data_IF_200343004454
#
_entry.id   IF_200343004454
#
_cell.length_a   1.000
_cell.length_b   1.000
_cell.length_c   1.000
_cell.angle_alpha   90.00
_cell.angle_beta   90.00
_cell.angle_gamma   90.00
#
_symmetry.space_group_name_H-M   'P 1'
#
loop_
_entity.id
_entity.type
_entity.pdbx_description
1 polymer ?
#
# COMPACT_ATOMS: atom_id res chain seq x y z
N UNK A 1 -26.79 2.02 18.13
CA UNK A 1 -26.24 0.86 18.48
C UNK A 1 -26.21 0.37 17.43
N UNK A 2 -26.48 0.09 16.14
CA UNK A 2 -26.33 -0.38 15.30
C UNK A 2 -24.82 0.42 14.57
N UNK A 3 -24.71 1.88 14.29
CA UNK A 3 -23.57 2.39 13.92
C UNK A 3 -22.28 1.65 14.93
N UNK A 4 -22.43 1.54 16.30
CA UNK A 4 -21.15 0.65 17.07
C UNK A 4 -20.84 -0.45 16.70
N UNK A 5 -22.10 -1.54 16.17
CA UNK A 5 -21.40 -2.97 15.25
C UNK A 5 -21.00 -2.49 13.91
N UNK A 6 -21.06 -1.41 13.20
CA UNK A 6 -20.97 -1.86 12.04
C UNK A 6 -18.92 -0.77 12.21
N UNK A 7 -18.98 -0.03 12.93
CA UNK A 7 -17.50 0.12 13.34
C UNK A 7 -16.99 -1.07 14.00
N UNK A 8 -17.00 -1.41 14.48
CA UNK A 8 -16.31 -2.80 15.27
C UNK A 8 -15.81 -4.01 14.15
N UNK A 9 -17.07 -4.04 13.19
CA UNK A 9 -16.87 -5.08 12.16
C UNK A 9 -15.82 -4.37 10.81
N UNK A 10 -15.96 -2.73 10.85
CA UNK A 10 -14.43 -2.18 9.76
C UNK A 10 -13.46 -2.65 10.55
N UNK A 11 -12.97 -2.30 11.17
CA UNK A 11 -12.38 -2.82 12.29
C UNK A 11 -11.40 -3.92 12.46
N UNK A 12 -12.48 -4.63 12.86
CA UNK A 12 -11.70 -5.96 12.75
C UNK A 12 -11.58 -6.56 11.21
N UNK A 13 -12.55 -6.02 10.34
CA UNK A 13 -11.67 -6.38 8.64
C UNK A 13 -10.90 -5.92 8.85
N UNK A 14 -10.65 -4.84 8.96
CA UNK A 14 -9.04 -3.95 8.38
C UNK A 14 -8.19 -4.71 9.43
N UNK A 15 -8.12 -5.36 10.36
CA UNK A 15 -7.28 -5.82 11.34
C UNK A 15 -6.83 -7.13 10.30
N UNK A 16 -7.61 -7.95 9.98
CA UNK A 16 -7.25 -9.25 9.51
C UNK A 16 -6.78 -9.18 8.10
N UNK A 17 -7.28 -8.19 7.33
CA UNK A 17 -7.00 -7.48 5.88
C UNK A 17 -5.69 -7.17 6.04
N UNK A 18 -5.15 -6.12 7.17
CA UNK A 18 -3.71 -5.94 7.30
C UNK A 18 -2.81 -7.39 7.36
N UNK A 19 -3.59 -8.03 8.89
CA UNK A 19 -2.22 -9.61 9.11
C UNK A 19 -2.15 -10.18 7.70
N UNK A 20 -3.47 -10.24 7.01
CA UNK A 20 -3.44 -11.41 6.34
C UNK A 20 -2.56 -10.96 5.29
N UNK A 21 -2.66 -10.10 4.83
CA UNK A 21 -1.88 -9.77 3.31
C UNK A 21 0.05 -9.09 3.94
N UNK A 22 0.14 -8.64 5.16
CA UNK A 22 1.16 -8.99 5.88
C UNK A 22 2.18 -10.32 5.77
N UNK A 23 1.39 -11.14 6.29
CA UNK A 23 1.89 -12.33 6.09
C UNK A 23 2.40 -12.60 4.88
N UNK A 24 1.19 -12.51 4.02
CA UNK A 24 1.22 -12.95 2.70
C UNK A 24 2.43 -12.63 2.10
N UNK A 25 2.68 -11.17 2.33
CA UNK A 25 3.92 -10.19 1.27
C UNK A 25 5.42 -11.08 1.95
N UNK A 26 5.11 -10.84 3.46
CA UNK A 26 6.37 -11.91 4.34
C UNK A 26 6.79 -12.94 3.36
N UNK A 27 6.27 -13.52 3.53
CA UNK A 27 5.92 -15.64 3.12
C UNK A 27 6.00 -15.86 1.51
N UNK A 28 6.01 -14.69 1.10
CA UNK A 28 5.92 -14.64 -0.53
C UNK A 28 6.90 -15.40 -1.59
N UNK A 29 8.29 -15.48 -1.22
CA UNK A 29 9.32 -16.48 -1.60
C UNK A 29 8.58 -17.80 -1.11
N UNK A 30 8.19 -18.59 -0.19
CA UNK A 30 8.38 -19.48 -0.22
C UNK A 30 7.04 -20.17 -0.41
N UNK A 31 6.01 -19.21 -0.73
CA UNK A 31 4.73 -19.83 -1.61
C UNK A 31 4.63 -19.50 -2.97
N UNK A 32 5.51 -19.07 -3.80
CA UNK A 32 6.02 -18.93 -5.33
C UNK A 32 7.19 -20.54 -5.36
N UNK A 33 8.06 -20.54 -4.36
CA UNK A 33 8.74 -21.84 -4.47
C UNK A 33 8.05 -23.05 -4.60
N UNK A 34 6.80 -23.19 -3.57
CA UNK A 34 5.86 -24.15 -3.58
C UNK A 34 5.11 -24.29 -4.86
N UNK A 35 4.47 -23.06 -5.16
CA UNK A 35 4.07 -22.94 -6.73
C UNK A 35 5.11 -23.51 -8.01
N UNK A 36 5.98 -23.85 -7.22
CA UNK A 36 7.44 -24.57 -8.62
C UNK A 36 7.71 -22.76 -9.55
N UNK A 37 7.73 -22.11 -9.16
CA UNK A 37 8.46 -20.88 -9.35
C UNK A 37 9.55 -20.83 -9.24
N UNK A 38 10.70 -20.19 -10.33
CA UNK A 38 11.55 -19.70 -10.57
C UNK A 38 12.90 -19.30 -9.12
N UNK A 39 13.59 -19.81 -8.47
CA UNK A 39 13.98 -19.19 -6.74
C UNK A 39 14.26 -17.90 -7.09
N UNK A 40 15.02 -17.83 -8.06
CA UNK A 40 16.03 -16.30 -8.57
C UNK A 40 14.79 -15.50 -8.67
N UNK A 41 13.55 -15.68 -9.41
CA UNK A 41 12.49 -14.58 -9.44
C UNK A 41 11.78 -14.09 -8.66
N UNK A 42 11.28 -16.01 -7.55
CA UNK A 42 10.60 -15.71 -6.36
C UNK A 42 11.64 -15.24 -4.85
N UNK A 43 12.76 -14.52 -5.23
CA UNK A 43 13.44 -13.96 -4.62
C UNK A 43 13.47 -12.30 -4.67
N UNK A 44 13.44 -12.39 -5.99
CA UNK A 44 13.83 -10.86 -6.61
C UNK A 44 12.27 -10.23 -6.36
N UNK A 45 11.08 -10.99 -6.09
CA UNK A 45 9.73 -10.72 -5.94
C UNK A 45 9.19 -9.88 -4.45
N UNK A 46 10.22 -11.45 -3.78
CA UNK A 46 10.04 -11.22 -2.22
C UNK A 46 10.79 -9.83 -1.78
N UNK A 47 11.57 -9.36 -2.33
CA UNK A 47 12.45 -8.22 -1.94
C UNK A 47 11.82 -7.00 -2.15
N UNK A 48 10.65 -7.07 -2.86
CA UNK A 48 9.66 -6.06 -3.55
C UNK A 48 8.56 -5.87 -2.34
N UNK A 49 8.23 -7.43 -2.11
CA UNK A 49 6.93 -7.36 -1.32
C UNK A 49 7.29 -7.19 -0.06
N UNK A 50 8.32 -7.84 0.70
CA UNK A 50 8.87 -6.98 1.78
C UNK A 50 8.82 -5.69 1.95
N UNK A 51 9.91 -5.11 1.22
CA UNK A 51 9.82 -4.01 1.45
C UNK A 51 8.17 -2.59 1.63
N UNK A 52 7.78 -3.41 0.40
CA UNK A 52 6.01 -2.78 -0.03
C UNK A 52 5.51 -3.40 1.57
N UNK A 53 5.08 -3.87 2.16
CA UNK A 53 4.98 -4.49 3.47
C UNK A 53 4.09 -3.34 4.37
N UNK A 54 5.69 -2.52 4.34
CA UNK A 54 5.33 -1.01 5.16
C UNK A 54 4.18 -0.22 4.94
N UNK A 55 3.59 0.12 3.76
CA UNK A 55 2.81 0.44 2.71
C UNK A 55 1.65 -0.27 3.51
N UNK A 56 1.20 -1.15 3.92
CA UNK A 56 0.02 -1.96 3.65
C UNK A 56 -1.02 -1.01 4.41
N UNK A 57 -0.48 -1.21 5.74
CA UNK A 57 -1.99 -0.09 6.55
C UNK A 57 -2.20 0.94 5.87
N UNK A 58 -1.07 2.21 5.58
CA UNK A 58 -1.26 3.17 5.53
C UNK A 58 -2.45 3.10 3.81
N UNK A 59 -2.03 1.61 2.75
CA UNK A 59 -2.81 1.73 1.77
C UNK A 59 -4.55 1.45 1.79
N UNK A 60 -4.85 0.67 3.22
CA UNK A 60 -5.94 0.30 3.53
C UNK A 60 -6.94 1.16 4.10
N UNK A 61 -6.36 2.37 4.84
CA UNK A 61 -6.41 3.67 5.28
C UNK A 61 -6.77 4.76 4.39
N UNK A 62 -5.82 4.36 3.07
CA UNK A 62 -6.32 5.38 1.91
C UNK A 62 -7.45 5.10 0.91
N UNK A 63 -7.49 3.30 1.18
CA UNK A 63 -8.79 2.88 0.23
C UNK A 63 -10.08 3.35 0.82
N UNK A 64 -9.82 3.11 2.15
CA UNK A 64 -11.46 3.78 2.88
C UNK A 64 -11.80 5.10 2.56
N UNK A 65 -11.03 6.50 2.59
CA UNK A 65 -10.89 7.31 2.18
C UNK A 65 -11.57 7.70 0.52
N UNK A 66 -10.72 7.19 -0.20
CA UNK A 66 -11.50 6.58 -1.50
C UNK A 66 -12.90 6.52 -1.96
N UNK A 67 -13.23 5.36 -0.75
CA UNK A 67 -14.43 4.75 -0.88
C UNK A 67 -15.36 5.62 -0.44
N UNK A 68 -14.99 6.63 0.54
CA UNK A 68 -15.63 7.51 1.41
C UNK A 68 -15.84 8.72 0.10
N UNK A 69 -15.14 9.36 -0.10
CA UNK A 69 -14.80 10.39 -1.25
C UNK A 69 -15.40 9.69 -2.87
N UNK A 70 -15.66 8.33 -3.46
CA UNK A 70 -16.78 8.26 -3.97
C UNK A 70 -18.30 7.73 -3.71
N UNK A 71 -18.38 7.71 -2.58
CA UNK A 71 -19.98 7.63 -1.62
C UNK A 71 -20.48 8.99 -1.69
N UNK A 72 -19.74 9.91 -1.87
CA UNK A 72 -19.82 11.32 -1.58
C UNK A 72 -20.04 12.29 -2.26
N UNK A 73 -19.43 11.39 -4.26
CA UNK A 73 -19.52 11.80 -5.20
C UNK A 73 -18.89 13.42 -5.35
N UNK A 74 -17.30 13.11 -4.74
CA UNK A 74 -16.11 13.88 -4.55
C UNK A 74 -14.67 12.95 -5.25
N UNK A 75 -15.09 12.64 -6.02
CA UNK A 75 -14.04 11.42 -7.08
C UNK A 75 -12.99 12.61 -7.48
N UNK A 76 -13.32 13.54 -7.97
CA UNK A 76 -12.38 14.85 -8.03
C UNK A 76 -10.93 15.20 -7.17
N UNK A 77 -11.42 14.76 -5.69
CA UNK A 77 -10.70 15.35 -5.03
C UNK A 77 -9.42 14.02 -4.72
N UNK A 78 -10.12 12.75 -5.26
CA UNK A 78 -9.06 11.59 -5.55
C UNK A 78 -8.30 11.75 -6.59
N UNK A 79 -8.82 12.01 -7.45
CA UNK A 79 -7.80 12.58 -8.79
C UNK A 79 -6.53 13.34 -8.48
N UNK A 80 -7.15 14.88 -7.73
CA UNK A 80 -5.95 15.12 -7.01
C UNK A 80 -4.59 14.78 -6.38
N UNK A 81 -4.87 14.41 -5.46
CA UNK A 81 -4.06 13.57 -4.77
C UNK A 81 -3.62 12.54 -5.09
N UNK A 82 -4.17 11.68 -6.44
CA UNK A 82 -3.10 10.76 -7.28
C UNK A 82 -2.45 11.41 -8.27
N UNK A 83 -2.87 12.71 -8.58
CA UNK A 83 -1.78 13.49 -9.63
C UNK A 83 -0.36 13.65 -8.54
N UNK A 84 -0.62 14.51 -7.33
CA UNK A 84 0.33 15.03 -6.31
C UNK A 84 1.49 13.58 -6.25
N UNK A 85 0.32 12.72 -5.64
CA UNK A 85 1.32 11.41 -5.08
C UNK A 85 1.89 10.44 -6.22
N UNK A 86 1.34 10.45 -7.03
CA UNK A 86 2.27 10.01 -8.06
C UNK A 86 3.22 10.76 -8.92
N UNK A 87 3.42 12.02 -8.55
CA UNK A 87 4.48 12.70 -8.83
C UNK A 87 5.53 12.72 -7.98
N UNK A 88 5.44 12.73 -6.72
CA UNK A 88 6.37 12.03 -5.76
C UNK A 88 6.88 10.64 -5.82
N UNK A 89 5.96 9.72 -6.44
CA UNK A 89 6.22 8.16 -6.70
C UNK A 89 7.28 8.34 -7.62
N UNK A 90 7.24 9.12 -8.62
CA UNK A 90 8.48 9.49 -9.87
C UNK A 90 9.65 9.59 -8.79
N UNK A 91 9.46 10.73 -8.09
CA UNK A 91 10.96 11.04 -7.24
C UNK A 91 11.43 9.87 -6.07
N UNK A 92 10.67 9.40 -5.40
CA UNK A 92 10.75 7.96 -4.52
C UNK A 92 11.37 7.18 -5.36
N UNK A 93 11.23 6.65 -6.95
CA UNK A 93 11.68 5.78 -7.64
C UNK A 93 12.59 6.06 -8.15
N UNK A 94 12.88 7.34 -8.28
CA UNK A 94 14.53 8.21 -9.08
C UNK A 94 15.27 7.62 -7.79
N UNK A 95 14.90 8.14 -6.40
CA UNK A 95 15.88 7.72 -5.45
C UNK A 95 16.62 6.71 -5.11
N UNK A 96 15.40 5.92 -4.67
CA UNK A 96 15.76 4.49 -4.38
C UNK A 96 16.37 3.23 -5.69
N UNK A 97 15.70 3.58 -6.93
CA UNK A 97 15.87 2.74 -7.67
C UNK A 97 17.32 2.86 -8.62
N UNK A 98 17.12 4.56 -8.69
CA UNK A 98 17.90 5.00 -9.51
C UNK A 98 19.40 5.57 -8.91
N UNK A 99 19.47 6.66 -7.97
CA UNK A 99 20.14 6.93 -6.80
C UNK A 99 20.69 5.65 -6.22
N UNK A 100 20.13 5.28 -5.15
CA UNK A 100 20.60 4.22 -3.94
C UNK A 100 20.86 2.91 -4.42
N UNK A 101 20.27 2.66 -5.72
CA UNK A 101 20.33 1.45 -6.70
C UNK A 101 19.95 0.17 -5.97
N UNK A 102 18.72 0.29 -5.34
CA UNK A 102 17.86 -0.49 -4.60
C UNK A 102 17.28 -1.35 -5.10
N UNK A 103 17.57 -1.72 -6.46
CA UNK A 103 16.06 -2.60 -7.51
C UNK A 103 15.24 -2.82 -7.01
N UNK A 104 14.36 -4.03 -6.59
CA UNK A 104 13.54 -4.35 -6.55
C UNK A 104 12.84 -3.91 -5.12
N UNK A 105 13.70 -3.55 -3.92
CA UNK A 105 13.44 -3.47 -2.69
C UNK A 105 13.09 -2.09 -2.54
N UNK A 106 13.67 -1.28 -3.80
CA UNK A 106 13.90 0.29 -3.97
C UNK A 106 12.40 0.54 -4.37
N UNK A 107 11.85 -0.16 -5.23
CA UNK A 107 10.50 0.07 -5.84
C UNK A 107 9.18 -0.21 -4.80
N UNK A 108 9.86 -1.36 -4.11
CA UNK A 108 8.80 -1.92 -2.45
C UNK A 108 8.98 -0.67 -1.72
N UNK A 109 10.07 -0.12 -1.13
CA UNK A 109 10.17 1.23 -0.85
C UNK A 109 9.37 2.60 -1.17
N UNK A 110 9.68 2.46 -2.46
CA UNK A 110 9.15 4.03 -3.49
C UNK A 110 7.02 3.62 -3.30
N UNK A 111 7.10 2.55 -3.27
CA UNK A 111 5.28 2.18 -2.94
C UNK A 111 5.08 2.44 -1.97
N UNK A 112 5.58 1.49 -0.49
CA UNK A 112 5.17 2.72 0.59
C UNK A 112 4.93 3.71 0.97
N UNK A 113 6.44 4.49 0.76
CA UNK A 113 5.76 6.08 1.19
C UNK A 113 5.18 6.50 0.18
N UNK A 114 4.68 5.87 -1.15
CA UNK A 114 3.15 6.49 -2.12
C UNK A 114 2.54 6.19 -1.15
N UNK A 115 2.14 5.15 -0.66
CA UNK A 115 1.11 5.02 0.27
C UNK A 115 0.83 5.94 1.38
N UNK A 116 2.06 5.73 2.23
CA UNK A 116 1.95 6.55 3.35
C UNK A 116 2.16 8.29 2.89
N UNK A 117 2.19 8.51 1.51
CA UNK A 117 1.83 9.80 1.21
C UNK A 117 0.27 9.99 0.91
N UNK A 118 0.01 9.22 0.35
CA UNK A 118 -1.65 9.03 0.03
C UNK A 118 -2.27 9.09 1.67
N UNK A 119 -2.30 8.28 2.20
CA UNK A 119 -3.06 8.60 3.37
C UNK A 119 -2.79 10.10 4.10
N UNK A 120 -1.70 10.55 4.44
CA UNK A 120 -1.14 11.79 4.77
C UNK A 120 -2.13 12.88 4.31
N UNK A 121 -2.06 13.01 2.70
CA UNK A 121 -2.60 13.96 2.39
C UNK A 121 -3.92 13.96 2.16
N UNK A 122 -4.70 12.31 2.16
CA UNK A 122 -6.60 12.46 2.47
C UNK A 122 -6.52 12.82 3.63
N UNK A 123 -6.02 12.55 4.96
CA UNK A 123 -5.96 12.98 6.52
C UNK A 123 -6.09 14.02 6.52
N UNK A 124 -4.74 15.08 5.94
CA UNK A 124 -4.67 16.51 5.85
C UNK A 124 -5.78 17.07 5.61
N UNK A 125 -6.01 16.73 4.07
CA UNK A 125 -6.91 17.83 3.55
C UNK A 125 -8.50 17.68 4.35
N UNK A 126 -8.87 16.54 4.62
CA UNK A 126 -10.31 15.99 5.27
C UNK A 126 -10.50 15.92 6.37
N UNK A 127 -9.59 16.52 7.16
CA UNK A 127 -10.01 16.13 9.27
C UNK A 127 -9.54 17.90 9.16
#
# INVERSE_FOLDING_TARGET
MMYRYLTQAQITVLIYSVLATSILLLCVEDLMILCRQDPHVARAASSYCTAASLGVIPCYVSDTFRKFFVNVNRTSDIQDVQILVAALHIVWCYLFVGFFQLQNTGVGLANSLTNCGTCIVFGYRYW
#
